data_IF_579128819326
#
_entry.id   IF_579128819326
#
_cell.length_a   1.000
_cell.length_b   1.000
_cell.length_c   1.000
_cell.angle_alpha   90.00
_cell.angle_beta   90.00
_cell.angle_gamma   90.00
#
_symmetry.space_group_name_H-M   'P 1'
#
loop_
_entity.id
_entity.type
_entity.pdbx_description
1 polymer ?
#
# COMPACT_ATOMS: atom_id res chain seq x y z
N UNK A 1 -26.61 9.30 -12.43
CA UNK A 1 -26.12 9.79 -11.41
C UNK A 1 -24.37 10.27 -11.38
N UNK A 2 -24.93 11.23 -10.99
CA UNK A 2 -23.08 12.00 -10.84
C UNK A 2 -22.47 11.03 -9.89
N UNK A 3 -21.50 9.87 -10.18
CA UNK A 3 -20.78 9.03 -9.34
C UNK A 3 -19.74 10.27 -8.80
N UNK A 4 -19.49 10.44 -7.65
CA UNK A 4 -18.91 11.08 -6.65
C UNK A 4 -17.00 10.70 -7.02
N UNK A 5 -16.41 11.56 -8.03
CA UNK A 5 -14.83 11.16 -8.16
C UNK A 5 -14.26 10.61 -6.45
N UNK A 6 -13.56 9.43 -6.21
CA UNK A 6 -13.27 9.25 -5.23
C UNK A 6 -11.49 9.45 -5.36
N UNK A 7 -11.03 9.98 -4.84
CA UNK A 7 -9.28 10.16 -5.29
C UNK A 7 -8.88 9.36 -3.15
N UNK A 8 -8.27 8.56 -3.10
CA UNK A 8 -8.46 7.08 -1.98
C UNK A 8 -6.77 6.68 -2.23
N UNK A 9 -6.00 6.54 -1.47
CA UNK A 9 -5.20 5.62 -1.36
C UNK A 9 -5.01 4.69 -0.29
N UNK A 10 -4.19 3.25 -0.83
CA UNK A 10 -4.47 2.59 0.71
C UNK A 10 -2.69 1.97 0.85
N UNK A 11 -2.43 2.16 2.13
CA UNK A 11 -0.84 2.43 2.28
C UNK A 11 -1.20 0.59 2.81
N UNK A 12 0.52 0.08 2.37
CA UNK A 12 0.99 -0.84 3.29
C UNK A 12 2.70 -0.16 3.76
N UNK A 13 2.88 0.59 5.06
CA UNK A 13 3.72 1.17 5.59
C UNK A 13 4.75 0.70 6.26
N UNK A 14 5.47 0.54 5.53
CA UNK A 14 6.81 -0.55 5.95
C UNK A 14 8.32 0.35 6.14
N UNK A 15 9.39 -0.01 7.11
CA UNK A 15 10.25 0.40 6.86
C UNK A 15 11.60 0.10 5.69
N UNK A 16 10.81 -1.42 4.84
CA UNK A 16 11.21 -1.85 4.31
C UNK A 16 11.07 -2.38 2.46
N UNK A 17 9.59 -1.48 2.62
CA UNK A 17 9.22 -1.44 1.03
C UNK A 17 8.01 -1.15 1.15
N UNK A 18 7.63 0.51 1.63
CA UNK A 18 6.36 1.32 1.75
C UNK A 18 5.77 1.20 0.18
N UNK A 19 4.82 0.61 0.16
CA UNK A 19 4.06 0.45 -1.08
C UNK A 19 3.06 1.63 -0.76
N UNK A 20 2.66 2.68 -1.96
CA UNK A 20 0.94 2.87 -1.35
C UNK A 20 0.34 2.71 -2.96
N UNK A 21 -1.26 2.18 -2.73
CA UNK A 21 -1.75 2.53 -4.16
C UNK A 21 -2.93 3.56 -4.42
N UNK A 22 -2.88 4.14 -5.55
CA UNK A 22 -3.38 5.40 -5.41
C UNK A 22 -4.90 5.03 -6.64
N UNK A 23 -6.17 5.39 -6.35
CA UNK A 23 -7.06 5.16 -7.08
C UNK A 23 -8.17 6.18 -6.77
N UNK A 24 -8.25 6.60 -8.23
CA UNK A 24 -8.84 7.66 -8.69
C UNK A 24 -9.83 7.70 -9.76
N UNK A 25 -11.32 7.60 -9.06
CA UNK A 25 -12.69 7.10 -9.81
C UNK A 25 -13.57 6.71 -8.75
N UNK A 26 -14.80 7.07 -9.93
CA UNK A 26 -16.32 7.19 -9.98
C UNK A 26 -17.25 6.01 -9.66
N UNK A 27 -16.40 4.77 -10.15
CA UNK A 27 -16.94 3.41 -10.41
C UNK A 27 -16.69 2.40 -10.08
N UNK A 28 -16.64 1.47 -10.77
CA UNK A 28 -15.75 0.17 -10.18
C UNK A 28 -14.30 0.36 -10.10
N UNK A 29 -14.01 -0.09 -8.76
CA UNK A 29 -12.52 -0.10 -8.47
C UNK A 29 -11.90 -1.61 -9.31
N UNK A 30 -10.61 -1.20 -10.28
CA UNK A 30 -10.07 -1.93 -11.13
C UNK A 30 -8.49 -1.73 -11.30
N UNK A 31 -7.70 -2.61 -11.31
CA UNK A 31 -6.20 -2.44 -10.85
C UNK A 31 -5.79 -1.71 -12.23
N UNK A 32 -6.36 -1.04 -13.38
CA UNK A 32 -5.80 -0.36 -14.70
C UNK A 32 -5.95 1.18 -14.10
N UNK A 33 -7.29 1.49 -13.66
CA UNK A 33 -7.70 2.81 -12.29
C UNK A 33 -6.53 2.99 -11.26
N UNK A 34 -5.87 2.36 -11.13
CA UNK A 34 -4.92 2.36 -9.95
C UNK A 34 -3.32 2.68 -10.41
N UNK A 35 -2.82 3.51 -9.53
CA UNK A 35 -1.49 3.42 -9.61
C UNK A 35 -0.56 3.33 -8.19
N UNK A 36 0.36 2.91 -8.18
CA UNK A 36 1.38 2.33 -7.62
C UNK A 36 2.29 3.02 -7.37
N UNK A 37 2.92 3.38 -5.82
CA UNK A 37 4.32 3.54 -5.80
C UNK A 37 5.08 3.01 -4.54
N UNK A 38 6.37 2.49 -4.59
CA UNK A 38 7.05 1.99 -3.79
C UNK A 38 8.43 2.22 -3.31
N UNK A 39 9.09 2.34 -2.13
CA UNK A 39 10.74 2.56 -2.14
C UNK A 39 11.22 1.04 -2.31
N UNK A 40 12.15 1.26 -2.05
CA UNK A 40 13.25 -0.16 -2.50
C UNK A 40 14.80 0.00 -2.16
N UNK A 41 15.11 -0.61 -1.47
CA UNK A 41 16.81 -0.85 -1.83
C UNK A 41 17.50 -1.70 -2.76
N UNK A 42 16.87 -2.08 -3.72
CA UNK A 42 17.52 -3.24 -4.95
C UNK A 42 17.22 -1.92 -5.96
N UNK A 43 18.15 -1.48 -6.26
CA UNK A 43 18.08 -0.72 -7.88
C UNK A 43 17.88 -1.43 -9.06
N UNK A 44 17.61 -2.49 -9.17
CA UNK A 44 16.73 -3.02 -10.49
C UNK A 44 14.94 -3.11 -10.46
N UNK A 45 14.55 -2.76 -9.24
CA UNK A 45 13.31 -2.50 -9.04
C UNK A 45 12.90 -0.91 -8.71
N UNK A 46 13.80 -0.04 -8.93
CA UNK A 46 13.69 1.20 -9.25
C UNK A 46 13.43 1.83 -10.41
N UNK A 47 12.41 1.39 -10.65
CA UNK A 47 12.26 1.99 -12.38
C UNK A 47 10.18 1.87 -12.19
N UNK A 48 9.88 2.42 -13.97
CA UNK A 48 8.36 2.09 -14.18
C UNK A 48 8.60 0.67 -14.69
N UNK A 49 7.42 0.08 -14.29
CA UNK A 49 6.06 -1.50 -14.50
C UNK A 49 5.01 -0.81 -15.07
N UNK A 50 4.64 -1.60 -16.08
CA UNK A 50 3.34 -1.59 -16.94
C UNK A 50 2.48 -0.08 -17.48
N UNK A 51 3.25 0.86 -16.78
CA UNK A 51 3.06 2.41 -17.10
C UNK A 51 2.30 3.12 -15.49
N UNK A 52 2.14 2.19 -14.66
CA UNK A 52 1.41 2.33 -13.20
C UNK A 52 2.05 1.81 -12.38
N UNK A 53 3.19 1.48 -12.25
CA UNK A 53 3.77 1.12 -11.16
C UNK A 53 5.17 1.90 -10.97
N UNK A 54 5.53 2.40 -10.10
CA UNK A 54 6.61 3.21 -10.09
C UNK A 54 7.43 2.75 -8.85
N UNK A 55 8.60 2.01 -9.23
CA UNK A 55 9.43 2.16 -7.83
C UNK A 55 10.36 3.21 -7.79
N UNK A 56 10.89 3.35 -6.55
CA UNK A 56 12.08 4.56 -6.18
C UNK A 56 13.21 3.79 -5.65
N UNK A 57 14.27 4.72 -5.53
CA UNK A 57 15.21 4.12 -4.18
C UNK A 57 14.79 4.59 -3.26
N UNK A 58 15.47 4.01 -1.77
CA UNK A 58 15.60 5.07 -1.06
C UNK A 58 16.22 6.08 -0.50
N UNK A 59 15.91 7.54 -0.08
CA UNK A 59 16.85 8.30 0.05
C UNK A 59 18.43 7.78 1.15
N UNK A 60 18.93 8.34 1.18
CA UNK A 60 20.83 7.75 1.93
C UNK A 60 19.84 8.52 3.27
N UNK A 61 20.01 7.86 4.34
CA UNK A 61 20.01 8.10 5.79
C UNK A 61 21.05 7.80 6.89
N UNK A 62 21.51 8.58 7.62
CA UNK A 62 22.21 8.54 8.90
C UNK A 62 21.71 8.12 10.02
N UNK A 63 20.94 8.21 10.70
CA UNK A 63 19.65 8.26 11.81
C UNK A 63 18.62 8.21 11.22
N UNK A 64 18.07 6.63 12.26
CA UNK A 64 16.76 6.55 11.83
C UNK A 64 15.58 7.22 11.61
N UNK A 65 15.42 8.75 12.73
CA UNK A 65 14.46 9.46 12.16
C UNK A 65 14.68 10.50 11.16
N UNK A 66 15.61 10.71 10.14
CA UNK A 66 16.00 10.80 9.24
C UNK A 66 15.32 10.24 7.98
N UNK A 67 15.36 8.50 8.35
CA UNK A 67 14.74 7.81 7.64
C UNK A 67 13.04 7.70 7.42
N UNK A 68 12.71 8.26 9.12
CA UNK A 68 10.94 8.44 9.22
C UNK A 68 10.99 9.30 8.32
N UNK A 69 11.44 10.64 8.46
CA UNK A 69 11.36 11.37 7.64
C UNK A 69 11.04 11.04 6.09
N UNK A 70 12.34 11.03 5.86
CA UNK A 70 12.34 11.37 4.46
C UNK A 70 10.87 9.71 3.60
N UNK A 71 10.53 8.85 4.35
CA UNK A 71 9.61 7.55 4.20
C UNK A 71 8.72 8.56 3.88
N UNK A 72 8.25 8.70 5.33
CA UNK A 72 6.96 10.11 5.16
C UNK A 72 6.65 11.43 4.55
N UNK A 73 7.72 11.82 4.03
CA UNK A 73 7.71 13.18 3.36
C UNK A 73 7.46 12.34 1.87
N UNK A 74 7.93 10.89 1.27
CA UNK A 74 7.68 10.56 -0.01
C UNK A 74 6.66 10.62 -0.01
N UNK A 75 5.62 9.72 1.64
CA UNK A 75 4.23 8.84 1.00
C UNK A 75 3.48 10.82 0.81
N UNK A 76 3.75 11.41 1.66
CA UNK A 76 2.90 13.05 1.77
C UNK A 76 2.84 13.35 0.38
N UNK A 77 3.74 13.55 -0.21
CA UNK A 77 4.05 14.13 -1.74
C UNK A 77 2.96 13.26 -2.67
N UNK A 78 2.60 11.96 -2.36
CA UNK A 78 1.31 11.23 -2.97
C UNK A 78 0.46 11.38 -2.60
N UNK A 79 0.14 11.68 -1.61
CA UNK A 79 -1.17 11.74 -0.74
C UNK A 79 -1.56 12.74 -0.58
N UNK A 80 -0.86 14.30 -0.50
CA UNK A 80 -1.04 15.55 -0.65
C UNK A 80 -2.83 16.03 -1.16
N UNK A 81 -3.06 15.18 -2.48
CA UNK A 81 -4.20 15.78 -2.87
C UNK A 81 -5.32 14.11 -2.47
N UNK A 82 -5.18 13.29 -2.14
CA UNK A 82 -6.12 12.24 -1.59
C UNK A 82 -7.15 13.19 -0.63
N UNK A 83 -8.33 12.61 -0.68
CA UNK A 83 -9.59 12.47 0.17
C UNK A 83 -9.28 11.92 1.06
N UNK A 84 -9.19 10.43 1.33
CA UNK A 84 -9.06 9.90 2.69
C UNK A 84 -8.04 8.71 1.72
N UNK A 85 -7.00 8.16 2.85
CA UNK A 85 -6.05 7.32 2.77
C UNK A 85 -6.89 6.38 3.75
N UNK A 86 -6.46 5.09 3.82
CA UNK A 86 -6.27 3.80 4.57
C UNK A 86 -4.74 3.23 4.88
N UNK A 87 -4.77 2.81 5.95
CA UNK A 87 -3.33 2.43 6.62
C UNK A 87 -3.51 1.12 6.63
N UNK A 88 -2.55 -0.05 7.08
CA UNK A 88 -2.61 -1.39 7.59
C UNK A 88 -2.22 -1.12 9.02
N UNK A 89 -3.08 -1.86 9.65
CA UNK A 89 -3.10 -1.52 11.03
C UNK A 89 -1.58 -2.70 11.89
N UNK A 90 -0.99 -2.01 13.49
CA UNK A 90 0.17 -3.17 13.46
C UNK A 90 -0.34 -4.70 13.55
N UNK A 91 0.88 -5.22 13.07
CA UNK A 91 0.64 -6.55 13.23
C UNK A 91 1.17 -7.08 14.61
N UNK A 92 0.36 -6.83 15.78
CA UNK A 92 1.03 -7.70 17.05
C UNK A 92 2.17 -8.50 17.45
N UNK A 93 2.03 -9.23 16.19
CA UNK A 93 3.13 -10.62 16.24
C UNK A 93 4.47 -10.12 15.88
N UNK A 94 4.68 -9.04 15.52
CA UNK A 94 6.19 -8.24 14.90
C UNK A 94 6.86 -8.01 16.36
N UNK A 95 8.02 -9.02 16.44
CA UNK A 95 8.93 -8.88 17.63
C UNK A 95 9.70 -8.50 17.21
N UNK A 96 10.54 -7.64 18.28
CA UNK A 96 12.17 -6.84 17.75
C UNK A 96 12.17 -5.86 17.43
N UNK A 97 11.42 -5.12 15.79
CA UNK A 97 11.03 -4.04 15.36
C UNK A 97 10.26 -2.99 15.75
N UNK A 98 8.98 -3.59 16.66
CA UNK A 98 7.67 -3.11 16.78
C UNK A 98 7.82 -1.65 17.08
N UNK A 99 8.64 -1.38 18.11
CA UNK A 99 8.95 0.37 18.35
C UNK A 99 9.06 1.49 17.05
N UNK A 100 10.48 0.64 16.03
CA UNK A 100 10.82 1.49 14.86
C UNK A 100 9.34 1.63 13.98
N UNK A 101 8.77 0.36 13.97
CA UNK A 101 7.78 0.24 13.37
C UNK A 101 6.45 1.68 13.71
N UNK A 102 6.03 1.54 15.08
CA UNK A 102 5.81 2.41 15.97
C UNK A 102 5.81 3.72 15.45
N UNK A 103 7.12 4.16 15.69
CA UNK A 103 7.85 5.44 15.16
C UNK A 103 7.33 6.02 13.87
N UNK A 104 8.01 5.48 13.11
CA UNK A 104 8.23 5.45 11.30
C UNK A 104 6.41 5.47 11.01
N UNK A 105 5.57 5.02 11.53
CA UNK A 105 4.21 5.22 11.45
C UNK A 105 3.38 6.66 11.82
N UNK A 106 4.29 7.05 13.22
CA UNK A 106 3.75 7.57 13.78
C UNK A 106 3.89 9.25 13.35
N UNK A 107 5.55 9.26 12.25
CA UNK A 107 5.61 10.29 11.76
C UNK A 107 4.69 10.64 10.25
N UNK A 108 4.28 9.55 10.09
CA UNK A 108 3.60 9.18 8.73
C UNK A 108 1.92 10.02 9.41
N UNK A 109 1.56 9.45 10.63
CA UNK A 109 0.14 10.07 10.83
C UNK A 109 0.18 11.44 11.09
N UNK A 110 1.47 11.75 11.81
CA UNK A 110 1.41 13.35 12.42
C UNK A 110 1.40 14.22 11.60
N UNK A 111 2.26 14.05 10.66
CA UNK A 111 2.48 14.76 8.52
C UNK A 111 0.68 14.43 8.38
N UNK A 112 -0.02 13.42 7.64
CA UNK A 112 -0.99 13.37 7.18
C UNK A 112 -2.15 14.27 7.99
N UNK A 113 -1.98 14.15 9.43
CA UNK A 113 -2.46 15.11 10.52
C UNK A 113 -2.67 16.38 10.01
N UNK A 114 -1.55 16.89 9.63
CA UNK A 114 -1.33 18.21 9.83
C UNK A 114 -1.37 19.21 7.93
N UNK A 115 -1.63 17.82 6.82
CA UNK A 115 -2.27 18.31 6.16
C UNK A 115 -3.61 17.79 6.06
N UNK A 116 -4.34 17.62 6.99
CA UNK A 116 -6.14 17.30 6.94
C UNK A 116 -5.96 16.19 6.54
N UNK A 117 -5.55 14.97 6.19
CA UNK A 117 -5.75 14.15 5.51
C UNK A 117 -6.38 13.16 5.97
N UNK A 118 -7.63 12.65 6.09
CA UNK A 118 -8.58 11.74 6.89
C UNK A 118 -7.52 10.11 6.79
N UNK A 119 -7.26 9.57 8.35
CA UNK A 119 -6.83 8.35 7.91
C UNK A 119 -7.45 6.94 8.39
N UNK A 120 -8.21 6.45 7.80
CA UNK A 120 -8.24 5.10 8.03
C UNK A 120 -7.65 3.93 8.27
N UNK A 121 -7.68 3.43 9.76
CA UNK A 121 -6.47 1.86 9.74
C UNK A 121 -7.61 0.64 10.14
N UNK A 122 -7.21 -0.22 8.80
CA UNK A 122 -7.52 -1.43 8.46
C UNK A 122 -6.64 -2.56 9.28
N UNK A 123 -7.66 -3.72 10.04
CA UNK A 123 -6.33 -4.46 10.55
C UNK A 123 -5.63 -5.55 9.53
N UNK A 124 -4.49 -5.98 9.26
CA UNK A 124 -3.84 -6.87 8.52
C UNK A 124 -5.04 -8.12 8.07
N UNK A 125 -5.19 -8.68 9.36
CA UNK A 125 -6.10 -9.83 9.26
C UNK A 125 -7.87 -9.66 8.23
N UNK A 126 -8.57 -8.47 8.01
CA UNK A 126 -9.83 -8.08 7.89
C UNK A 126 -9.15 -7.96 5.61
N UNK A 127 -8.08 -6.84 5.82
CA UNK A 127 -7.08 -6.93 4.62
C UNK A 127 -7.09 -8.35 3.87
N UNK A 128 -6.77 -9.11 4.73
CA UNK A 128 -6.56 -10.55 4.26
C UNK A 128 -7.88 -11.47 4.35
N UNK A 129 -8.67 -11.43 4.94
CA UNK A 129 -10.23 -12.05 4.55
C UNK A 129 -10.47 -11.17 3.63
N UNK A 130 -10.63 -10.08 3.57
CA UNK A 130 -11.43 -9.16 2.21
C UNK A 130 -10.34 -9.71 0.67
N UNK A 131 -9.38 -10.12 0.75
CA UNK A 131 -8.51 -10.14 -0.56
C UNK A 131 -8.78 -12.00 -1.22
N UNK A 132 -8.55 -12.75 -0.07
CA UNK A 132 -7.93 -14.14 -0.32
C UNK A 132 -9.18 -14.77 0.52
N UNK A 133 -10.14 -13.97 1.21
CA UNK A 133 -11.67 -15.02 1.97
C UNK A 133 -10.78 -15.89 2.89
N UNK A 134 -9.77 -15.50 3.94
CA UNK A 134 -9.17 -16.24 4.82
C UNK A 134 -8.56 -15.17 5.37
N UNK A 135 -8.32 -14.36 6.81
CA UNK A 135 -7.48 -13.56 7.93
C UNK A 135 -6.21 -13.92 8.01
N UNK A 136 -6.09 -15.25 7.70
CA UNK A 136 -4.50 -15.84 7.99
C UNK A 136 -3.89 -16.35 6.83
N UNK A 137 -4.07 -15.68 5.51
CA UNK A 137 -3.85 -15.83 4.09
C UNK A 137 -2.30 -15.12 4.20
N UNK A 138 -1.45 -16.28 3.81
CA UNK A 138 0.40 -15.85 3.33
C UNK A 138 0.03 -15.30 2.49
N UNK A 139 1.35 -14.47 1.92
CA UNK A 139 1.68 -13.87 0.63
C UNK A 139 1.76 -14.49 -0.40
N UNK A 140 1.79 -16.19 -0.54
CA UNK A 140 1.33 -16.99 -2.12
C UNK A 140 -0.06 -16.96 -2.11
N UNK A 141 -0.90 -17.34 -0.96
CA UNK A 141 -2.70 -17.08 -1.03
C UNK A 141 -2.88 -15.73 -1.55
N UNK A 142 -2.31 -14.70 -1.18
CA UNK A 142 -2.98 -13.12 -1.28
C UNK A 142 -2.37 -12.87 -2.66
N UNK A 143 -1.14 -13.32 -3.01
CA UNK A 143 -1.20 -13.22 -4.32
C UNK A 143 -1.84 -14.52 -5.86
N UNK A 144 -2.27 -15.38 -5.33
CA UNK A 144 -2.57 -15.93 -5.88
C UNK A 144 -4.55 -15.50 -6.14
N UNK A 145 -4.96 -15.08 -4.73
CA UNK A 145 -6.37 -13.95 -5.22
C UNK A 145 -6.16 -13.17 -6.08
N UNK A 146 -5.15 -12.24 -6.02
CA UNK A 146 -4.93 -10.91 -6.80
C UNK A 146 -4.81 -11.35 -8.09
N UNK A 147 -4.12 -12.47 -8.88
CA UNK A 147 -3.74 -12.77 -10.21
C UNK A 147 -5.42 -13.67 -10.44
N UNK A 148 -6.30 -14.25 -9.75
CA UNK A 148 -7.65 -14.61 -10.32
C UNK A 148 -8.72 -13.58 -10.19
N UNK A 149 -8.60 -12.17 -9.46
CA UNK A 149 -9.25 -11.06 -9.79
C UNK A 149 -8.76 -10.17 -10.61
N UNK A 150 -7.58 -10.03 -11.01
CA UNK A 150 -7.15 -8.91 -12.08
C UNK A 150 -6.42 -9.76 -13.44
N UNK A 151 -5.87 -10.87 -13.46
CA UNK A 151 -5.53 -11.79 -14.17
C UNK A 151 -3.71 -11.48 -14.72
N UNK A 152 -3.75 -10.83 -13.49
CA UNK A 152 -2.13 -9.90 -13.29
C UNK A 152 -1.12 -10.87 -12.52
N UNK A 153 -0.21 -11.00 -13.31
CA UNK A 153 0.96 -11.94 -12.35
C UNK A 153 2.27 -11.21 -12.21
N UNK A 154 2.51 -10.74 -11.06
CA UNK A 154 2.89 -9.76 -10.67
C UNK A 154 4.41 -10.39 -10.81
N UNK A 155 4.16 -11.77 -9.67
CA UNK A 155 5.70 -12.22 -9.72
C UNK A 155 6.45 -12.64 -10.93
N UNK A 156 5.90 -13.09 -11.65
CA UNK A 156 6.46 -13.27 -13.07
C UNK A 156 7.07 -12.33 -13.99
N UNK A 157 6.54 -10.98 -13.63
CA UNK A 157 6.90 -10.36 -14.49
C UNK A 157 8.10 -9.57 -13.56
N UNK A 158 7.99 -9.11 -12.49
CA UNK A 158 8.72 -8.24 -11.23
C UNK A 158 9.74 -9.28 -10.72
N UNK A 159 9.84 -10.47 -10.32
CA UNK A 159 10.32 -10.89 -9.63
C UNK A 159 10.53 -12.51 -10.18
N UNK A 160 10.54 -12.59 -11.55
CA UNK A 160 10.43 -14.18 -12.10
C UNK A 160 11.50 -15.04 -11.68
N UNK A 161 12.91 -14.95 -10.71
CA UNK A 161 14.17 -15.30 -10.81
C UNK A 161 13.14 -15.58 -9.09
N UNK A 162 12.92 -15.04 -7.99
CA UNK A 162 12.20 -15.23 -6.93
C UNK A 162 11.43 -16.86 -6.46
N UNK A 163 11.71 -17.58 -6.16
CA UNK A 163 10.93 -19.18 -5.96
C UNK A 163 10.01 -18.70 -4.89
N UNK A 164 9.61 -17.35 -3.88
CA UNK A 164 8.42 -16.90 -3.34
C UNK A 164 7.92 -15.94 -3.36
N UNK A 165 7.14 -15.20 -3.49
CA UNK A 165 6.19 -14.58 -3.24
C UNK A 165 6.88 -13.11 -2.00
N UNK A 166 7.31 -12.08 -2.59
CA UNK A 166 7.78 -11.34 -1.68
C UNK A 166 7.78 -10.02 -2.04
N UNK A 167 8.78 -8.42 -1.34
CA UNK A 167 8.69 -7.18 -1.92
C UNK A 167 9.80 -7.55 -3.42
N UNK A 168 9.10 -6.49 -4.28
CA UNK A 168 8.19 -5.58 -4.10
C UNK A 168 6.52 -6.20 -4.33
N UNK A 169 6.37 -6.99 -5.02
CA UNK A 169 4.95 -7.73 -5.18
C UNK A 169 4.10 -7.88 -4.53
N UNK A 170 4.77 -8.72 -3.10
CA UNK A 170 3.48 -8.63 -1.45
C UNK A 170 3.34 -7.01 -1.30
N UNK A 171 3.78 -5.90 -1.33
CA UNK A 171 3.61 -4.75 -1.03
C UNK A 171 2.66 -3.93 -1.90
N UNK A 172 2.66 -3.80 -3.09
CA UNK A 172 2.17 -3.67 -3.86
C UNK A 172 0.78 -4.54 -3.43
N UNK A 173 0.35 -5.70 -3.53
CA UNK A 173 -0.92 -6.83 -3.39
C UNK A 173 -1.24 -6.14 -2.07
N UNK A 174 -0.52 -6.21 -1.35
CA UNK A 174 -1.45 -5.80 -0.08
C UNK A 174 -2.00 -4.57 -0.11
N UNK A 175 -1.14 -3.08 -0.67
CA UNK A 175 -1.58 -1.98 -1.21
C UNK A 175 -2.80 -1.93 -1.51
N UNK A 176 -3.05 -2.72 -2.80
CA UNK A 176 -4.28 -2.77 -3.82
C UNK A 176 -4.84 -3.41 -2.64
N UNK A 177 -5.26 -4.71 -2.08
CA UNK A 177 -6.33 -4.66 -1.20
C UNK A 177 -6.86 -3.95 0.18
N UNK A 178 -6.02 -2.98 0.09
CA UNK A 178 -5.86 -2.08 1.34
C UNK A 178 -6.70 -1.07 0.77
N UNK A 179 -6.30 -0.47 -0.62
CA UNK A 179 -7.20 0.95 -1.38
C UNK A 179 -8.38 0.17 -1.25
N UNK A 180 -8.71 -1.08 -2.13
CA UNK A 180 -9.94 -1.92 -2.58
C UNK A 180 -10.91 -1.81 -1.50
N UNK A 181 -10.72 -2.23 -0.37
CA UNK A 181 -11.39 -2.85 0.94
C UNK A 181 -11.63 -1.35 1.54
N UNK A 182 -11.22 -0.47 1.91
CA UNK A 182 -11.57 1.44 1.87
C UNK A 182 -12.54 1.76 0.67
N UNK A 183 -12.51 1.33 -0.74
CA UNK A 183 -13.22 1.81 -2.00
C UNK A 183 -14.93 1.25 -1.33
N UNK A 184 -14.67 -0.02 -1.35
CA UNK A 184 -16.01 -0.95 -0.95
C UNK A 184 -16.50 -0.62 0.22
N UNK A 185 -15.97 -0.05 1.34
CA UNK A 185 -16.33 0.55 2.94
C UNK A 185 -17.47 1.66 2.62
N UNK A 186 -16.62 2.49 1.40
CA UNK A 186 -17.04 4.05 1.09
C UNK A 186 -18.65 3.99 0.50
N UNK A 187 -18.88 3.19 -0.53
CA UNK A 187 -19.56 2.41 -1.53
C UNK A 187 -20.80 2.21 -0.22
N UNK A 188 -20.09 0.94 0.29
CA UNK A 188 -21.78 1.16 1.69
C UNK A 188 -21.89 2.09 2.64
N UNK A 189 -21.23 2.58 2.72
CA UNK A 189 -21.45 3.82 3.56
C UNK A 189 -22.40 4.90 2.78
N UNK A 190 -22.74 5.07 1.84
CA UNK A 190 -23.22 6.10 0.56
C UNK A 190 -24.45 5.59 0.93
N UNK A 191 -24.70 4.22 0.94
CA UNK A 191 -26.64 3.49 0.78
C UNK A 191 -27.19 3.97 1.88
#
# INVERSE_FOLDING_TARGET
MNHMMHKIAGIDYSLCGPCICVFEGGGRFTFDDCCFYFLTDTKKYAKSFMGNIHGEMFSEWNVDMERYQSIADWAVDILKEMHQVSLEGYAYSATGKVFHIAENTGVLKYKLFQEGIPVTIIPPTEVKKFGSGKGNADKQMMHHAFVKETGIDLKSLMTPDKKDVGSPVSDIIDSYYICKKMHTDLLVSSL
#
